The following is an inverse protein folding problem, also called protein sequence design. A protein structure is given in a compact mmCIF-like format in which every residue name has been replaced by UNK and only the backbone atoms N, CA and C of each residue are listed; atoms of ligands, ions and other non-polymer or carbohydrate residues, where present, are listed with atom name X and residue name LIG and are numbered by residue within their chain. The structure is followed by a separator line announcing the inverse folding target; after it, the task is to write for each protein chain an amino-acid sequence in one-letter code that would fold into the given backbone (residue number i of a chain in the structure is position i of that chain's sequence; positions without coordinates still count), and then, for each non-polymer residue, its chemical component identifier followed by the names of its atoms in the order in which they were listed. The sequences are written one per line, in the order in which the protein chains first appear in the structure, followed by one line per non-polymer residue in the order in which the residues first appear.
data_IF_385352520851
#
_entry.id   IF_385352520851
#
_cell.length_a   1.000
_cell.length_b   1.000
_cell.length_c   1.000
_cell.angle_alpha   90.00
_cell.angle_beta   90.00
_cell.angle_gamma   90.00
#
_symmetry.space_group_name_H-M   'P 1'
#
loop_
_entity.id
_entity.type
_entity.pdbx_description
1 polymer ?
#
# COMPACT_ATOMS: atom_id res chain seq x y z
N UNK A 1 -23.24 17.26 -3.97
CA UNK A 1 -21.80 16.23 -4.76
C UNK A 1 -21.94 16.44 -6.25
N UNK A 2 -20.56 17.23 -6.93
CA UNK A 2 -20.06 17.41 -8.09
C UNK A 2 -20.30 15.90 -8.47
N UNK A 3 -20.54 15.48 -9.76
CA UNK A 3 -20.45 14.52 -10.97
C UNK A 3 -19.40 14.15 -10.80
N UNK A 4 -17.87 14.14 -10.64
CA UNK A 4 -16.83 14.38 -10.59
C UNK A 4 -16.51 13.36 -9.52
N UNK A 5 -17.47 13.71 -7.70
CA UNK A 5 -17.12 13.20 -6.82
C UNK A 5 -17.51 11.87 -6.90
N UNK A 6 -19.02 12.15 -7.14
CA UNK A 6 -19.91 10.69 -7.33
C UNK A 6 -19.46 9.65 -8.13
N UNK A 7 -18.43 10.20 -9.50
CA UNK A 7 -17.52 8.74 -10.28
C UNK A 7 -16.43 8.43 -9.45
N UNK A 8 -15.91 9.17 -9.08
CA UNK A 8 -14.53 8.76 -7.75
C UNK A 8 -14.66 7.98 -6.75
N UNK A 9 -15.64 8.47 -5.95
CA UNK A 9 -16.36 7.70 -5.02
C UNK A 9 -17.23 6.75 -4.50
N UNK A 10 -18.31 7.26 -5.30
CA UNK A 10 -19.68 6.40 -5.44
C UNK A 10 -19.73 5.47 -6.54
N UNK A 11 -19.18 5.31 -7.92
CA UNK A 11 -18.95 4.50 -8.96
C UNK A 11 -17.82 3.77 -9.22
N UNK A 12 -16.71 4.44 -9.08
CA UNK A 12 -14.81 3.77 -9.11
C UNK A 12 -14.84 2.45 -8.19
N UNK A 13 -15.11 2.82 -6.99
CA UNK A 13 -14.89 1.54 -5.94
C UNK A 13 -15.32 0.02 -6.14
N UNK A 14 -16.51 0.09 -6.56
CA UNK A 14 -17.24 -0.89 -7.30
C UNK A 14 -16.81 -1.45 -8.33
N UNK A 15 -15.93 -0.79 -9.32
CA UNK A 15 -15.58 -1.12 -10.57
C UNK A 15 -14.42 -1.59 -10.27
N UNK A 16 -13.66 -1.07 -9.42
CA UNK A 16 -12.21 -1.37 -8.87
C UNK A 16 -12.43 -2.83 -8.55
N UNK A 17 -13.43 -2.88 -7.21
CA UNK A 17 -13.70 -4.33 -6.72
C UNK A 17 -14.12 -4.96 -7.76
N UNK A 18 -14.80 -5.39 -8.73
CA UNK A 18 -15.02 -5.68 -9.75
C UNK A 18 -14.17 -6.74 -10.15
N UNK A 19 -13.14 -5.62 -11.08
CA UNK A 19 -12.18 -5.77 -11.69
C UNK A 19 -11.28 -6.72 -10.79
N UNK A 20 -10.62 -6.38 -9.22
CA UNK A 20 -10.07 -7.24 -9.16
C UNK A 20 -10.45 -8.57 -8.25
N UNK A 21 -11.70 -8.61 -8.01
CA UNK A 21 -12.33 -10.39 -7.52
C UNK A 21 -12.18 -11.01 -9.11
N UNK A 22 -13.08 -10.27 -10.15
CA UNK A 22 -12.87 -11.60 -11.66
C UNK A 22 -11.88 -11.71 -11.88
N UNK A 23 -10.80 -10.59 -12.19
CA UNK A 23 -9.41 -11.02 -12.66
C UNK A 23 -8.92 -11.59 -11.88
N UNK A 24 -8.92 -11.67 -10.34
CA UNK A 24 -7.87 -12.23 -9.85
C UNK A 24 -8.33 -14.23 -10.13
N UNK A 25 -9.55 -13.83 -10.19
CA UNK A 25 -10.21 -15.75 -10.19
C UNK A 25 -9.98 -16.40 -11.18
N UNK A 26 -10.28 -15.04 -12.63
CA UNK A 26 -9.95 -15.82 -13.85
C UNK A 26 -8.23 -16.26 -14.86
N UNK A 27 -7.85 -15.19 -13.77
CA UNK A 27 -5.85 -15.62 -14.02
C UNK A 27 -5.52 -16.72 -13.23
N UNK A 28 -6.40 -16.87 -11.84
CA UNK A 28 -6.13 -17.95 -11.11
C UNK A 28 -6.58 -19.29 -11.95
N UNK A 29 -7.43 -19.16 -12.60
CA UNK A 29 -8.39 -20.25 -12.99
C UNK A 29 -7.74 -20.83 -14.62
N UNK A 30 -7.34 -19.21 -15.04
CA UNK A 30 -6.80 -19.92 -16.61
C UNK A 30 -4.90 -20.06 -16.94
N UNK A 31 -4.56 -19.30 -15.52
CA UNK A 31 -3.47 -18.42 -15.84
C UNK A 31 -2.61 -19.16 -14.86
N UNK A 32 -2.33 -20.12 -14.10
CA UNK A 32 -1.89 -20.65 -13.36
C UNK A 32 0.05 -20.29 -13.56
N UNK A 33 0.22 -20.58 -14.44
CA UNK A 33 2.15 -20.65 -14.83
C UNK A 33 2.48 -19.06 -14.80
N UNK A 34 1.14 -17.98 -14.77
CA UNK A 34 1.94 -16.49 -14.89
C UNK A 34 1.64 -16.32 -13.20
N UNK A 35 1.12 -17.17 -11.98
CA UNK A 35 0.94 -16.78 -10.40
C UNK A 35 2.51 -17.27 -9.67
N UNK A 36 2.98 -15.99 -9.99
CA UNK A 36 4.42 -16.44 -9.12
C UNK A 36 4.91 -15.50 -8.94
N UNK A 37 5.83 -15.18 -7.97
CA UNK A 37 6.22 -13.83 -7.13
C UNK A 37 7.08 -13.30 -7.88
N UNK A 38 7.58 -13.44 -8.90
CA UNK A 38 8.77 -13.02 -10.46
C UNK A 38 10.29 -12.21 -9.09
N UNK A 39 10.95 -13.38 -8.43
CA UNK A 39 11.78 -12.94 -8.00
C UNK A 39 12.99 -12.69 -8.52
N UNK A 40 13.42 -11.70 -8.50
CA UNK A 40 14.67 -11.05 -9.06
C UNK A 40 16.10 -11.59 -7.97
N UNK A 41 16.20 -11.98 -6.94
CA UNK A 41 16.96 -11.99 -6.02
C UNK A 41 18.57 -12.78 -6.68
N UNK A 42 18.05 -13.61 -7.36
CA UNK A 42 19.39 -14.41 -8.41
C UNK A 42 20.33 -13.73 -9.33
N UNK A 43 19.71 -12.63 -9.75
CA UNK A 43 19.73 -11.84 -10.56
C UNK A 43 21.43 -10.88 -10.06
N UNK A 44 20.18 -9.94 -8.42
CA UNK A 44 21.49 -9.48 -7.83
C UNK A 44 20.31 -9.19 -6.54
N UNK A 45 21.97 -10.05 -5.28
CA UNK A 45 20.94 -10.25 -4.02
C UNK A 45 21.17 -9.10 -2.92
N UNK A 46 21.84 -8.41 -2.98
CA UNK A 46 22.89 -7.60 -1.84
C UNK A 46 21.70 -6.61 -1.72
N UNK A 47 21.44 -5.89 -2.25
CA UNK A 47 20.27 -4.48 -2.17
C UNK A 47 18.83 -4.86 -1.75
N UNK A 48 18.41 -5.80 -2.32
CA UNK A 48 16.95 -7.19 -2.90
C UNK A 48 16.67 -7.20 -0.75
N UNK A 49 17.87 -7.43 0.04
CA UNK A 49 17.46 -8.12 1.43
C UNK A 49 16.90 -7.22 2.24
N UNK A 50 17.34 -5.88 2.04
CA UNK A 50 17.41 -4.69 2.75
C UNK A 50 15.87 -4.10 2.18
N UNK A 51 15.63 -3.49 1.14
CA UNK A 51 14.85 -3.00 -0.11
C UNK A 51 13.43 -3.93 0.67
N UNK A 52 13.27 -5.23 -0.17
CA UNK A 52 12.28 -6.37 0.52
C UNK A 52 11.75 -6.16 2.17
N UNK A 53 12.58 -6.30 2.34
CA UNK A 53 12.29 -6.73 4.19
C UNK A 53 11.75 -5.00 4.83
N UNK A 54 12.57 -4.09 4.17
CA UNK A 54 11.71 -2.66 4.89
C UNK A 54 10.28 -2.32 4.06
N UNK A 55 10.26 -2.60 3.03
CA UNK A 55 9.41 -2.74 1.80
C UNK A 55 7.99 -3.88 2.65
N UNK A 56 7.83 -5.15 2.74
CA UNK A 56 6.92 -5.95 3.21
C UNK A 56 6.86 -5.70 4.71
N UNK A 57 7.87 -5.37 5.63
CA UNK A 57 7.68 -5.20 6.64
C UNK A 57 6.55 -4.12 6.97
N UNK A 58 6.85 -2.77 6.50
CA UNK A 58 6.40 -1.62 6.19
C UNK A 58 4.49 -1.96 5.94
N UNK A 59 4.17 -2.69 4.60
CA UNK A 59 3.84 -2.78 3.75
C UNK A 59 2.24 -3.67 4.22
N UNK A 60 3.07 -5.05 5.29
CA UNK A 60 2.34 -5.57 5.49
C UNK A 60 1.58 -5.34 6.81
N UNK A 61 2.31 -4.21 7.86
CA UNK A 61 1.69 -3.58 9.13
C UNK A 61 0.55 -2.24 8.66
N UNK A 62 0.80 -1.85 7.63
CA UNK A 62 0.20 -0.90 6.92
C UNK A 62 -1.32 -1.51 6.68
N UNK A 63 -1.05 -2.82 5.88
CA UNK A 63 -2.26 -3.80 5.60
C UNK A 63 -3.45 -3.56 6.47
N UNK A 64 -2.61 -4.30 7.68
CA UNK A 64 -3.46 -5.10 8.69
C UNK A 64 -3.68 -3.49 9.74
N UNK A 65 -3.00 -3.11 9.75
CA UNK A 65 -3.44 -1.05 10.18
C UNK A 65 -4.52 -0.69 9.62
N UNK A 66 -4.57 -0.81 8.29
CA UNK A 66 -6.44 -0.06 7.60
C UNK A 66 -7.13 -0.71 7.65
N UNK A 67 -6.65 -2.19 7.55
CA UNK A 67 -8.01 -2.93 7.72
C UNK A 67 -8.57 -2.84 9.10
N UNK A 68 -8.05 -2.87 10.53
CA UNK A 68 -8.81 -3.06 11.57
C UNK A 68 -8.89 -1.58 11.77
N UNK A 69 -8.11 -0.60 11.00
CA UNK A 69 -8.44 1.06 11.33
C UNK A 69 -9.71 1.14 10.66
N UNK A 70 -10.05 0.83 9.34
CA UNK A 70 -11.57 1.57 8.93
C UNK A 70 -12.47 0.32 8.54
N UNK A 71 -12.18 -0.93 9.37
CA UNK A 71 -13.70 -1.93 8.97
C UNK A 71 -13.48 -2.71 10.03
N UNK A 72 -13.25 -2.03 11.46
CA UNK A 72 -13.49 -2.48 12.80
C UNK A 72 -14.70 -1.21 13.41
N UNK A 73 -16.03 -1.79 13.54
CA UNK A 73 -16.62 -1.04 13.78
C UNK A 73 -16.78 -0.15 15.05
N UNK A 74 -17.29 1.01 15.10
CA UNK A 74 -17.22 2.15 15.94
C UNK A 74 -17.72 0.80 17.52
N UNK A 75 -19.13 0.65 17.66
CA UNK A 75 -18.99 -0.13 18.82
C UNK A 75 -18.66 -1.14 18.94
N UNK A 76 -17.58 -1.59 18.61
CA UNK A 76 -16.26 -2.75 19.38
C UNK A 76 -15.17 -1.85 19.84
N UNK A 77 -15.26 -0.56 19.40
CA UNK A 77 -13.93 -0.48 19.62
C UNK A 77 -13.88 0.36 21.00
N UNK A 78 -15.14 1.72 21.04
CA UNK A 78 -14.93 2.46 21.48
C UNK A 78 -15.36 2.66 23.17
N UNK A 79 -15.36 0.80 23.48
CA UNK A 79 -15.27 0.78 25.20
C UNK A 79 -13.78 0.98 26.06
N UNK A 80 -12.71 0.65 24.71
CA UNK A 80 -11.40 0.53 25.01
C UNK A 80 -10.55 1.59 24.47
N UNK A 81 -10.66 2.11 23.41
CA UNK A 81 -9.92 3.64 22.72
C UNK A 81 -10.97 4.36 22.22
N UNK A 82 -10.50 5.71 22.66
CA UNK A 82 -11.45 6.88 21.93
C UNK A 82 -11.04 7.19 20.20
N UNK A 83 -11.91 7.42 19.10
CA UNK A 83 -11.42 7.89 18.31
C UNK A 83 -10.33 8.54 17.75
N UNK A 84 -10.18 9.39 18.98
CA UNK A 84 -8.70 10.60 18.71
C UNK A 84 -7.72 9.51 19.25
N UNK A 85 -7.71 8.64 19.93
CA UNK A 85 -6.62 7.62 20.58
C UNK A 85 -6.26 6.73 19.22
N UNK A 86 -7.32 6.40 18.64
CA UNK A 86 -7.19 5.07 17.86
C UNK A 86 -6.24 6.39 16.24
N UNK A 87 -6.75 7.65 16.17
CA UNK A 87 -6.34 8.54 15.20
C UNK A 87 -4.83 8.29 15.48
N UNK A 88 -4.31 8.62 16.55
CA UNK A 88 -2.83 8.95 17.37
C UNK A 88 -1.83 7.78 17.13
N UNK A 89 -2.75 6.50 17.38
CA UNK A 89 -2.49 5.53 17.16
C UNK A 89 -2.00 5.07 15.76
N UNK A 90 -2.61 5.22 14.73
CA UNK A 90 -2.95 5.16 13.23
C UNK A 90 -1.54 6.15 12.92
N UNK A 91 -1.43 7.32 13.40
CA UNK A 91 -0.07 8.41 12.84
C UNK A 91 1.19 7.67 13.08
N UNK A 92 1.00 7.35 14.60
CA UNK A 92 2.38 7.29 15.08
C UNK A 92 2.75 5.67 14.41
N UNK A 93 2.27 5.25 14.32
CA UNK A 93 2.44 3.41 14.17
C UNK A 93 2.34 3.40 12.59
N UNK A 94 1.47 3.59 12.27
CA UNK A 94 1.00 3.56 10.90
C UNK A 94 2.54 4.57 9.85
N UNK A 95 2.50 5.58 10.43
CA UNK A 95 3.59 6.47 10.07
C UNK A 95 4.67 5.93 10.41
N UNK A 96 5.35 5.04 11.49
CA UNK A 96 6.89 4.71 10.97
C UNK A 96 6.64 4.05 10.43
N UNK A 97 6.02 3.09 10.04
CA UNK A 97 5.60 1.75 9.03
C UNK A 97 5.76 2.07 8.12
N UNK A 98 4.63 3.17 7.76
CA UNK A 98 5.19 3.88 6.28
C UNK A 98 6.56 4.67 6.01
N UNK A 99 7.34 5.01 6.72
CA UNK A 99 8.53 5.32 6.45
C UNK A 99 9.26 4.22 6.04
N UNK A 100 9.04 3.06 6.74
CA UNK A 100 9.65 1.66 6.62
C UNK A 100 9.79 1.49 5.14
N UNK A 101 8.07 1.14 4.70
CA UNK A 101 7.57 0.83 3.52
C UNK A 101 8.35 1.72 2.29
N UNK A 102 8.54 3.03 2.42
CA UNK A 102 8.74 4.01 1.70
C UNK A 102 10.29 3.93 0.94
N UNK A 103 10.73 4.14 2.71
CA UNK A 103 12.54 3.55 2.17
C UNK A 103 12.71 2.62 1.81
N UNK A 104 11.99 1.09 2.11
CA UNK A 104 12.01 -0.12 0.84
C UNK A 104 11.68 -0.01 -0.53
N UNK A 105 10.73 0.63 -0.55
CA UNK A 105 10.20 0.81 -2.16
C UNK A 105 11.37 1.36 -3.13
N UNK A 106 11.59 2.80 -2.20
CA UNK A 106 12.83 3.70 -3.10
C UNK A 106 13.69 2.54 -3.29
N UNK A 107 14.16 1.89 -2.23
CA UNK A 107 15.32 1.12 -2.82
C UNK A 107 15.33 -0.19 -3.97
N UNK A 108 14.13 -0.52 -4.15
CA UNK A 108 13.44 -1.32 -4.69
C UNK A 108 13.42 -0.66 -6.06
N UNK A 109 12.83 0.36 -6.70
CA UNK A 109 12.32 1.05 -7.50
C UNK A 109 13.97 1.74 -8.31
N UNK A 110 14.22 2.56 -7.71
CA UNK A 110 15.71 2.31 -7.76
C UNK A 110 17.27 1.70 -8.42
N UNK A 111 16.46 0.33 -7.51
CA UNK A 111 17.20 -1.06 -8.34
C UNK A 111 16.68 -1.47 -9.61
N UNK A 112 15.48 -1.65 -9.64
CA UNK A 112 14.53 -1.55 -11.04
C UNK A 112 15.19 -0.94 -12.02
N UNK A 113 15.63 0.25 -11.75
CA UNK A 113 15.78 1.50 -12.69
C UNK A 113 17.03 1.94 -13.17
N UNK A 114 18.44 1.56 -12.02
CA UNK A 114 19.33 1.66 -12.89
C UNK A 114 20.25 0.32 -12.44
N UNK A 115 19.88 -0.80 -12.36
CA UNK A 115 20.06 -2.33 -12.72
C UNK A 115 20.17 -2.71 -13.88
N UNK A 116 21.62 -2.63 -14.70
CA UNK A 116 21.30 -3.44 -16.01
C UNK A 116 20.65 -4.79 -16.16
N UNK A 117 21.18 -5.66 -14.94
CA UNK A 117 20.52 -6.92 -14.91
C UNK A 117 19.58 -7.21 -15.14
N UNK A 118 18.63 -6.31 -14.13
CA UNK A 118 17.10 -6.36 -13.32
C UNK A 118 16.25 -5.63 -14.46
N UNK A 119 17.30 -4.69 -15.01
CA UNK A 119 16.37 -3.51 -15.71
C UNK A 119 15.87 -4.34 -17.41
N UNK A 120 16.66 -5.03 -17.90
CA UNK A 120 16.43 -6.33 -19.36
C UNK A 120 15.51 -7.01 -18.95
N UNK A 121 15.33 -7.71 -17.56
CA UNK A 121 14.41 -8.78 -16.89
C UNK A 121 13.04 -8.31 -16.66
N UNK A 122 13.37 -6.93 -16.11
CA UNK A 122 12.30 -6.59 -16.11
C UNK A 122 10.42 -6.37 -16.92
N UNK A 123 9.65 -6.36 -16.42
CA UNK A 123 8.27 -6.11 -17.44
C UNK A 123 7.92 -5.08 -16.84
N UNK A 124 7.24 -4.07 -17.33
CA UNK A 124 6.77 -2.66 -17.66
C UNK A 124 5.75 -2.43 -16.73
N UNK A 125 4.94 -3.70 -16.23
CA UNK A 125 3.96 -3.72 -15.18
C UNK A 125 4.75 -3.49 -13.76
N UNK A 126 5.76 -4.01 -13.65
CA UNK A 126 6.89 -4.13 -12.79
C UNK A 126 7.30 -2.84 -11.87
N UNK A 127 7.67 -2.43 -12.83
CA UNK A 127 7.72 -0.78 -12.92
C UNK A 127 6.72 -0.22 -12.62
N UNK A 128 5.88 0.18 -13.37
CA UNK A 128 4.32 0.93 -12.94
C UNK A 128 3.70 0.69 -11.50
N UNK A 129 3.91 -0.67 -11.58
CA UNK A 129 2.97 -1.53 -10.20
C UNK A 129 4.30 -0.91 -8.89
N UNK A 130 5.27 -0.81 -9.00
CA UNK A 130 6.07 0.07 -8.13
C UNK A 130 6.31 1.27 -7.80
N UNK A 131 6.12 2.17 -8.86
CA UNK A 131 5.79 3.51 -8.63
C UNK A 131 4.47 4.09 -8.47
N UNK A 132 3.63 3.35 -8.50
CA UNK A 132 2.02 3.57 -8.18
C UNK A 132 2.31 3.37 -6.81
N UNK A 133 2.22 2.08 -5.68
CA UNK A 133 3.43 1.82 -4.42
C UNK A 133 3.82 2.94 -3.52
N UNK A 134 4.81 3.38 -4.53
CA UNK A 134 5.74 4.97 -4.04
C UNK A 134 5.10 5.73 -3.85
N UNK A 135 3.97 6.26 -4.95
CA UNK A 135 3.65 7.34 -4.57
C UNK A 135 2.41 7.31 -3.96
N UNK A 136 1.74 5.59 -3.66
CA UNK A 136 0.77 6.01 -2.98
C UNK A 136 1.24 5.81 -1.48
N UNK A 137 2.35 5.76 -1.06
CA UNK A 137 3.03 6.06 0.28
C UNK A 137 3.28 7.08 0.66
N UNK A 138 3.92 7.80 -0.27
CA UNK A 138 4.43 9.34 -0.14
C UNK A 138 3.27 10.25 0.32
N UNK A 139 1.31 10.07 -0.90
CA UNK A 139 0.57 10.87 -0.47
C UNK A 139 0.03 10.44 1.00
N UNK A 140 -0.11 9.10 1.13
CA UNK A 140 -0.16 8.60 2.90
C UNK A 140 0.52 9.06 3.78
N UNK A 141 1.86 9.17 3.83
CA UNK A 141 2.48 9.69 4.83
C UNK A 141 2.60 11.68 4.45
N UNK A 142 2.24 12.13 3.68
CA UNK A 142 1.67 13.24 3.30
C UNK A 142 0.50 13.67 4.00
N UNK A 143 -0.37 13.09 4.37
CA UNK A 143 -1.66 13.38 4.93
C UNK A 143 -1.19 12.90 6.40
N UNK A 144 -0.63 12.49 6.89
CA UNK A 144 -0.14 12.65 8.37
C UNK A 144 -0.13 13.76 8.78
N UNK A 145 0.80 14.40 8.75
CA UNK A 145 0.89 16.19 8.93
C UNK A 145 -0.53 16.79 9.44
N UNK A 146 -1.52 16.84 8.07
CA UNK A 146 -3.14 17.11 8.35
C UNK A 146 -3.53 16.35 9.00
N UNK A 147 -3.37 15.30 9.62
CA UNK A 147 -4.62 14.26 10.78
C UNK A 147 -3.71 14.98 11.91
N UNK A 148 -2.50 15.51 12.02
CA UNK A 148 -2.12 16.25 13.50
C UNK A 148 -2.70 17.44 13.66
N UNK A 149 -3.26 18.00 12.86
CA UNK A 149 -3.94 19.31 12.67
C UNK A 149 -5.55 18.92 13.39
N UNK A 150 -6.19 17.71 12.98
CA UNK A 150 -7.99 17.42 13.85
C UNK A 150 -7.11 16.08 14.64
N UNK A 151 -7.18 16.39 15.72
CA UNK A 151 -6.74 15.71 16.75
C UNK A 151 -8.30 15.11 16.82
N UNK A 152 -9.25 15.25 16.46
CA UNK A 152 -10.61 15.58 17.61
C UNK A 152 -11.36 13.80 16.72
N UNK A 153 -10.73 13.13 16.24
CA UNK A 153 -11.52 11.82 15.18
C UNK A 153 -11.94 12.53 13.85
N UNK A 154 -11.74 13.57 13.44
CA UNK A 154 -13.41 14.26 12.47
C UNK A 154 -12.50 13.86 11.49
N UNK A 155 -11.79 13.32 11.14
CA UNK A 155 -10.91 12.83 9.96
C UNK A 155 -10.41 11.51 9.78
N UNK A 156 -11.56 10.96 10.73
CA UNK A 156 -11.05 9.12 10.30
C UNK A 156 -12.31 8.88 9.87
#
# INVERSE_FOLDING_TARGET
MNTLDYLLFGVYPYIAFAVFLLGSLIRFDRDQYTWKSDSSQMLKMGQLRWGSNLFHIGVLFLFFGHTVGMLTPHFVYEHFISAGDKQLMAMVSGGFAGLLGFVGVTILLHRRLTEPRIRINSKTSDIVLLLLLWLQLVLGLATVPLSGQHLDGSMM
#
